data_IF_106930094646
#
_entry.id   IF_106930094646
#
_cell.length_a   1.000
_cell.length_b   1.000
_cell.length_c   1.000
_cell.angle_alpha   90.00
_cell.angle_beta   90.00
_cell.angle_gamma   90.00
#
_symmetry.space_group_name_H-M   'P 1'
#
loop_
_entity.id
_entity.type
_entity.pdbx_description
1 polymer ?
#
# COMPACT_ATOMS: atom_id res chain seq x y z
N UNK A 1 19.82 1.20 9.09
CA UNK A 1 19.43 2.14 8.42
C UNK A 1 17.80 1.72 8.29
N UNK A 2 16.72 2.41 9.08
CA UNK A 2 15.30 2.02 8.72
C UNK A 2 14.82 2.50 7.59
N UNK A 3 14.63 1.33 6.46
CA UNK A 3 13.75 1.28 5.65
C UNK A 3 12.21 1.93 6.30
N UNK A 4 11.85 3.19 5.91
CA UNK A 4 10.68 3.73 6.14
C UNK A 4 9.64 3.08 5.18
N UNK A 5 9.19 2.10 5.28
CA UNK A 5 8.05 1.24 4.59
C UNK A 5 7.03 1.81 4.56
N UNK A 6 6.18 2.02 3.29
CA UNK A 6 4.84 2.43 2.93
C UNK A 6 3.78 1.73 4.29
N UNK A 7 3.04 2.67 4.47
CA UNK A 7 1.98 2.28 5.78
C UNK A 7 0.55 1.98 4.82
N UNK A 8 0.18 0.89 4.78
CA UNK A 8 -1.17 0.94 4.39
C UNK A 8 -2.48 0.83 5.42
N UNK A 9 -3.28 1.37 5.34
CA UNK A 9 -4.53 1.55 6.72
C UNK A 9 -5.78 1.25 5.93
N UNK A 10 -6.53 0.40 6.24
CA UNK A 10 -7.97 0.42 5.50
C UNK A 10 -8.83 1.29 6.10
N UNK A 11 -9.89 1.96 5.53
CA UNK A 11 -10.61 2.76 6.22
C UNK A 11 -12.20 2.44 5.49
N UNK A 12 -13.09 3.12 6.30
CA UNK A 12 -14.53 2.35 5.42
C UNK A 12 -14.56 2.60 4.18
N UNK A 13 -14.33 3.21 3.77
CA UNK A 13 -14.60 3.75 2.05
C UNK A 13 -13.33 3.14 1.31
N UNK A 14 -12.55 2.46 2.17
CA UNK A 14 -11.23 2.09 1.22
C UNK A 14 -9.71 1.50 1.81
N UNK A 15 -8.72 2.51 1.16
CA UNK A 15 -7.36 2.09 2.02
C UNK A 15 -6.45 3.65 1.78
N UNK A 16 -6.30 3.75 2.50
CA UNK A 16 -4.69 4.51 2.64
C UNK A 16 -3.45 4.27 2.47
N UNK A 17 -2.93 4.85 1.28
CA UNK A 17 -1.52 4.67 1.05
C UNK A 17 -0.75 5.97 2.26
N UNK A 18 0.22 5.38 3.49
CA UNK A 18 1.01 6.49 3.69
C UNK A 18 2.65 6.50 3.76
N UNK A 19 3.26 7.50 3.00
CA UNK A 19 4.46 7.44 2.17
C UNK A 19 5.60 7.89 3.59
N UNK A 20 6.58 7.56 4.08
CA UNK A 20 7.84 8.14 4.48
C UNK A 20 7.95 9.91 4.92
N UNK A 21 7.63 10.35 3.50
CA UNK A 21 7.51 11.66 3.50
C UNK A 21 6.22 12.70 3.52
N UNK A 22 5.47 11.98 4.05
CA UNK A 22 4.30 12.67 4.58
C UNK A 22 3.15 12.90 3.54
N UNK A 23 3.01 11.97 2.43
CA UNK A 23 2.45 11.57 1.37
C UNK A 23 1.47 10.82 1.35
N UNK A 24 0.21 11.18 1.76
CA UNK A 24 -0.79 10.22 1.42
C UNK A 24 -1.67 9.89 0.08
N UNK A 25 -2.34 9.34 0.09
CA UNK A 25 -3.15 8.60 -1.14
C UNK A 25 -4.07 7.71 -0.98
N UNK A 26 -5.42 8.25 -0.92
CA UNK A 26 -6.57 7.30 -0.62
C UNK A 26 -7.12 6.25 -2.18
N UNK A 27 -6.89 5.11 -1.52
CA UNK A 27 -7.45 4.19 -2.82
C UNK A 27 -8.73 3.81 -2.42
N UNK A 28 -9.91 3.23 -3.42
CA UNK A 28 -11.17 3.53 -2.88
C UNK A 28 -10.96 2.01 -3.37
N UNK A 29 -10.59 2.06 -4.41
CA UNK A 29 -10.85 0.13 -5.17
C UNK A 29 -9.50 -0.03 -4.87
N UNK A 30 -9.31 -1.96 -4.94
CA UNK A 30 -7.80 -2.41 -4.37
C UNK A 30 -7.28 -2.59 -6.20
N UNK A 31 -7.68 -1.80 -6.91
CA UNK A 31 -7.10 -1.84 -8.40
C UNK A 31 -6.24 -0.39 -8.12
N UNK A 32 -5.99 0.73 -7.37
CA UNK A 32 -5.80 1.94 -7.52
C UNK A 32 -5.02 1.60 -6.24
N UNK A 33 -5.34 0.70 -4.78
CA UNK A 33 -4.28 0.55 -4.04
C UNK A 33 -3.44 -0.36 -4.70
N UNK A 34 -3.17 -1.29 -5.54
CA UNK A 34 -2.33 -2.06 -5.85
C UNK A 34 -1.53 -1.21 -7.07
N UNK A 35 -2.09 -0.24 -7.89
CA UNK A 35 -1.27 1.16 -8.64
C UNK A 35 -0.19 1.26 -7.59
N UNK A 36 -1.03 2.10 -6.58
CA UNK A 36 -0.35 3.38 -5.78
C UNK A 36 1.21 2.50 -5.05
N UNK A 37 0.89 1.30 -4.77
CA UNK A 37 1.72 0.42 -3.69
C UNK A 37 3.06 -0.25 -4.80
N UNK A 38 2.70 -0.77 -6.23
CA UNK A 38 3.33 -0.68 -7.79
C UNK A 38 4.51 0.25 -7.88
N UNK A 39 3.69 1.46 -7.58
CA UNK A 39 4.50 2.64 -8.14
C UNK A 39 5.68 3.15 -7.15
N UNK A 40 5.69 2.94 -5.72
CA UNK A 40 6.00 3.33 -4.50
C UNK A 40 7.34 1.66 -4.82
N UNK A 41 7.08 0.76 -4.70
CA UNK A 41 7.87 -0.06 -4.47
C UNK A 41 8.28 -0.38 -5.12
N UNK A 42 8.20 0.18 -6.65
CA UNK A 42 8.90 -0.15 -8.01
C UNK A 42 8.72 -1.68 -8.50
N UNK A 43 7.75 -2.07 -7.45
CA UNK A 43 7.68 -3.68 -8.53
C UNK A 43 6.26 -3.62 -9.21
N UNK A 44 6.03 -4.83 -10.38
CA UNK A 44 5.18 -4.97 -11.22
C UNK A 44 3.61 -4.99 -10.15
N UNK A 45 2.88 -4.65 -11.00
CA UNK A 45 1.72 -4.72 -10.58
C UNK A 45 1.06 -6.10 -10.10
N UNK A 46 1.34 -7.03 -11.57
CA UNK A 46 1.29 -8.70 -11.06
C UNK A 46 1.74 -9.43 -9.93
N UNK A 47 2.87 -8.96 -9.92
CA UNK A 47 3.69 -9.20 -8.56
C UNK A 47 2.82 -8.97 -7.41
N UNK A 48 2.60 -7.75 -7.00
CA UNK A 48 1.57 -7.45 -6.07
C UNK A 48 0.65 -7.91 -5.84
N UNK A 49 -0.17 -7.93 -6.72
CA UNK A 49 -1.61 -9.06 -7.03
C UNK A 49 -1.34 -10.62 -6.26
N UNK A 50 0.24 -11.22 -6.60
CA UNK A 50 0.61 -12.63 -6.85
C UNK A 50 0.92 -12.85 -5.19
N UNK A 51 1.89 -11.77 -4.78
CA UNK A 51 2.13 -11.90 -3.17
C UNK A 51 0.88 -11.46 -2.52
N UNK A 52 0.08 -10.64 -2.80
CA UNK A 52 -0.86 -9.86 -2.17
C UNK A 52 -0.48 -8.94 -1.29
N UNK A 53 -1.07 -8.04 -0.47
CA UNK A 53 -0.60 -6.84 -0.04
C UNK A 53 -0.26 -7.09 1.17
N UNK A 54 -0.64 -8.55 2.01
CA UNK A 54 -0.42 -8.83 3.20
C UNK A 54 -1.79 -8.56 4.32
N UNK A 55 -1.84 -9.55 5.36
CA UNK A 55 -3.25 -8.37 6.11
C UNK A 55 -2.35 -7.49 7.11
N UNK A 56 -3.17 -6.16 6.88
CA UNK A 56 -2.18 -5.03 7.32
C UNK A 56 -2.85 -4.91 8.96
N UNK A 57 -3.53 -6.11 9.88
CA UNK A 57 -3.65 -6.52 11.24
C UNK A 57 -2.03 -7.51 11.64
N UNK A 58 -1.75 -7.66 10.69
CA UNK A 58 -0.87 -8.58 11.18
C UNK A 58 1.00 -7.55 11.81
N UNK A 59 0.67 -6.51 11.72
CA UNK A 59 2.17 -6.00 12.04
C UNK A 59 1.71 -5.32 13.67
N UNK A 60 1.76 -6.30 14.52
CA UNK A 60 1.72 -5.97 15.62
C UNK A 60 2.50 -6.20 16.63
#
# INVERSE_FOLDING_TARGET
>A
MLLRRDTIRAIPSGWVVAGPTGSSVVCRTYDELVEAVSRRSQTAVDDIRHLGLGDPAQTA
#
